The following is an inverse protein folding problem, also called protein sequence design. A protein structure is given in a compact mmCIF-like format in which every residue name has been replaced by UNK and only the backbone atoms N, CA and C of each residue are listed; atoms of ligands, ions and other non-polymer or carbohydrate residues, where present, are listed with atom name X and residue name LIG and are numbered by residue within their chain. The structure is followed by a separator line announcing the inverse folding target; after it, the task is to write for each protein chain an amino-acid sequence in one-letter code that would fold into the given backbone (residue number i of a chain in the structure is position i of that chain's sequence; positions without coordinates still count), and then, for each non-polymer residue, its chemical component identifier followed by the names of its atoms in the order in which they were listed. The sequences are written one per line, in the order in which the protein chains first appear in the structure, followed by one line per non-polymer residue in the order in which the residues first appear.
data_IF_057381917043
#
_entry.id   IF_057381917043
#
_cell.length_a   1.000
_cell.length_b   1.000
_cell.length_c   1.000
_cell.angle_alpha   90.00
_cell.angle_beta   90.00
_cell.angle_gamma   90.00
#
_symmetry.space_group_name_H-M   'P 1'
#
loop_
_entity.id
_entity.type
_entity.pdbx_description
1 polymer ?
#
# COMPACT_ATOMS: atom_id res chain seq x y z
N UNK A 1 1.77 -10.82 14.64
CA UNK A 1 0.99 -9.58 15.34
C UNK A 1 -0.03 -9.30 15.66
N UNK A 2 -0.66 -8.44 16.63
CA UNK A 2 -2.30 -8.99 16.68
C UNK A 2 -2.89 -8.03 16.07
N UNK A 3 -4.26 -8.59 15.47
CA UNK A 3 -5.10 -7.77 14.84
C UNK A 3 -5.45 -6.35 14.91
N UNK A 4 -5.46 -5.65 13.43
CA UNK A 4 -5.77 -4.34 14.01
C UNK A 4 -7.07 -4.33 14.27
N UNK A 5 -6.82 -3.16 15.35
CA UNK A 5 -8.42 -2.67 16.45
C UNK A 5 -8.90 -1.92 15.20
N UNK A 6 -10.62 -2.17 15.24
CA UNK A 6 -11.35 -0.68 14.08
C UNK A 6 -10.49 0.67 13.99
N UNK A 7 -9.97 0.98 15.00
CA UNK A 7 -9.63 2.47 15.21
C UNK A 7 -8.09 2.52 14.61
N UNK A 8 -7.04 1.35 14.65
CA UNK A 8 -6.39 0.93 13.48
C UNK A 8 -6.50 1.65 11.92
N UNK A 9 -7.51 0.44 11.70
CA UNK A 9 -7.56 0.87 10.21
C UNK A 9 -7.98 1.85 9.56
N UNK A 10 -9.10 2.63 10.84
CA UNK A 10 -9.98 3.63 10.48
C UNK A 10 -8.26 4.67 10.26
N UNK A 11 -7.93 5.00 11.14
CA UNK A 11 -6.58 5.84 10.97
C UNK A 11 -5.73 5.20 9.46
N UNK A 12 -5.44 4.62 9.68
CA UNK A 12 -4.71 4.04 8.40
C UNK A 12 -5.50 4.94 7.00
N UNK A 13 -6.43 4.45 6.91
CA UNK A 13 -7.70 4.80 6.15
C UNK A 13 -7.90 6.36 5.58
N UNK A 14 -7.57 6.83 6.72
CA UNK A 14 -7.82 8.42 7.14
C UNK A 14 -7.08 9.72 6.14
N UNK A 15 -5.15 8.86 6.24
CA UNK A 15 -4.89 9.63 5.10
C UNK A 15 -4.65 9.05 3.91
N UNK A 16 -4.21 10.35 3.18
CA UNK A 16 -4.06 10.11 1.32
C UNK A 16 -2.95 9.34 1.38
N UNK A 17 -1.75 9.79 1.14
CA UNK A 17 -0.63 8.46 1.51
C UNK A 17 -0.81 7.35 1.56
N UNK A 18 -1.18 6.97 2.86
CA UNK A 18 -1.57 5.71 2.80
C UNK A 18 -2.94 4.92 2.25
N UNK A 19 -3.72 5.49 2.08
CA UNK A 19 -4.88 5.30 0.83
C UNK A 19 -4.16 4.75 -0.50
N UNK A 20 -3.53 5.37 -0.79
CA UNK A 20 -2.50 5.13 -1.90
C UNK A 20 -1.58 4.37 -2.12
N UNK A 21 -0.79 3.70 -0.86
CA UNK A 21 -0.12 3.14 -0.64
C UNK A 21 -0.97 1.81 -0.79
N UNK A 22 -1.98 1.60 0.26
CA UNK A 22 -3.22 0.60 -0.08
C UNK A 22 -3.24 -0.20 -1.23
N UNK A 23 -4.09 0.97 -1.86
CA UNK A 23 -4.43 0.74 -2.78
C UNK A 23 -3.49 0.19 -4.34
N UNK A 24 -2.46 0.40 -4.33
CA UNK A 24 -1.10 -0.21 -5.11
C UNK A 24 -0.70 -1.48 -4.48
N UNK A 25 -0.95 -1.76 -3.43
CA UNK A 25 -0.63 -2.41 -2.05
C UNK A 25 -1.29 -4.16 -2.28
N UNK A 26 -2.62 -3.93 -2.90
CA UNK A 26 -3.91 -4.44 -2.51
C UNK A 26 -3.52 -4.97 -4.03
N UNK A 27 -3.06 -4.87 -5.55
CA UNK A 27 -2.70 -5.17 -6.54
C UNK A 27 -2.01 -5.80 -6.74
N UNK A 28 -0.58 -5.64 -6.12
CA UNK A 28 0.50 -6.07 -6.15
C UNK A 28 1.48 -6.14 -4.82
N UNK A 29 2.42 -6.90 -4.35
CA UNK A 29 2.92 -7.08 -3.45
C UNK A 29 4.32 -6.09 -3.99
N UNK A 30 4.96 -4.85 -3.38
CA UNK A 30 5.66 -3.98 -4.07
C UNK A 30 7.37 -3.84 -2.91
N UNK A 31 8.00 -3.37 -2.75
CA UNK A 31 8.86 -2.72 -2.78
C UNK A 31 8.59 -1.26 -2.62
N UNK A 32 9.44 -1.05 -0.97
CA UNK A 32 9.67 0.66 -0.95
C UNK A 32 10.68 1.49 -2.10
N UNK A 33 11.03 0.68 -3.25
CA UNK A 33 11.69 1.35 -3.93
C UNK A 33 10.31 1.94 -4.89
N UNK A 34 9.74 0.58 -5.44
CA UNK A 34 8.66 0.68 -6.45
C UNK A 34 7.43 1.74 -5.89
N UNK A 35 7.17 1.74 -4.43
CA UNK A 35 6.55 2.90 -3.87
C UNK A 35 7.03 4.43 -4.05
N UNK A 36 7.94 4.81 -4.03
CA UNK A 36 8.25 6.02 -3.75
C UNK A 36 8.73 6.41 -5.65
N UNK A 37 8.97 5.62 -6.18
CA UNK A 37 8.56 5.87 -7.66
C UNK A 37 7.25 6.07 -8.15
N UNK A 38 6.03 4.93 -7.72
CA UNK A 38 4.56 5.16 -8.57
C UNK A 38 4.06 6.62 -7.58
N UNK A 39 4.45 6.71 -5.73
CA UNK A 39 3.78 7.89 -5.38
C UNK A 39 4.51 9.36 -5.89
N UNK A 40 5.87 9.14 -6.30
CA UNK A 40 7.06 10.40 -6.60
C UNK A 40 6.69 11.15 -5.20
N UNK A 41 7.16 10.59 -4.48
CA UNK A 41 7.18 10.84 -3.03
C UNK A 41 8.71 10.19 -1.86
N UNK A 42 9.42 10.73 -1.31
CA UNK A 42 10.51 10.67 -0.96
C UNK A 42 10.91 9.20 -0.09
N UNK A 43 11.76 8.11 -0.68
CA UNK A 43 11.65 7.63 0.42
C UNK A 43 11.99 7.69 2.21
N UNK A 44 11.97 8.62 2.81
CA UNK A 44 11.73 8.50 4.21
C UNK A 44 10.03 8.90 4.29
N UNK A 45 9.70 9.40 3.39
CA UNK A 45 7.79 9.38 3.78
C UNK A 45 7.27 8.33 3.61
N UNK A 46 7.83 7.80 2.29
CA UNK A 46 6.71 6.53 2.06
C UNK A 46 7.56 5.30 3.22
N UNK A 47 8.79 5.06 3.24
CA UNK A 47 8.99 4.13 4.67
C UNK A 47 8.17 4.57 5.95
N UNK A 48 8.01 5.72 6.41
CA UNK A 48 7.40 6.45 7.74
C UNK A 48 6.00 5.73 7.55
N UNK A 49 5.46 6.44 6.51
CA UNK A 49 3.93 5.48 6.42
C UNK A 49 4.12 4.33 6.25
N UNK A 50 4.64 3.05 5.61
CA UNK A 50 5.26 1.80 5.91
C UNK A 50 5.17 1.24 7.33
N UNK A 51 5.82 1.88 7.97
CA UNK A 51 6.09 1.69 9.56
C UNK A 51 4.69 1.63 10.45
N UNK A 52 3.97 2.77 9.99
CA UNK A 52 3.01 3.09 10.55
C UNK A 52 1.60 1.74 9.96
N UNK A 53 2.02 1.76 9.03
CA UNK A 53 0.68 1.00 8.52
C UNK A 53 0.91 -0.64 9.24
N UNK A 54 2.24 -1.19 8.97
CA UNK A 54 2.72 -2.15 9.84
C UNK A 54 2.81 -2.54 10.64
N UNK A 55 2.95 -1.18 11.71
CA UNK A 55 2.98 -1.75 13.28
C UNK A 55 1.11 -1.31 13.81
N UNK A 56 0.39 -1.01 12.73
CA UNK A 56 -1.42 -1.40 12.40
C UNK A 56 -1.63 -2.23 12.73
N UNK A 57 -0.72 -3.36 11.41
CA UNK A 57 -1.10 -4.66 11.26
C UNK A 57 -1.92 -4.69 10.18
N UNK A 58 -2.05 -3.63 9.30
CA UNK A 58 -2.88 -3.30 8.17
C UNK A 58 -2.43 -3.64 6.51
N UNK A 59 -0.49 -4.09 6.90
CA UNK A 59 0.21 -4.49 5.81
C UNK A 59 1.34 -5.15 6.47
N UNK A 60 1.75 -6.00 6.25
CA UNK A 60 2.97 -7.24 6.08
C UNK A 60 4.15 -6.47 5.10
N UNK A 61 5.09 -7.02 5.93
CA UNK A 61 6.93 -7.07 5.41
C UNK A 61 7.05 -8.22 5.57
N UNK A 62 7.43 -8.95 4.14
CA UNK A 62 8.14 -9.68 3.80
C UNK A 62 9.25 -9.45 3.25
N UNK A 63 11.06 -10.45 3.44
CA UNK A 63 12.00 -10.21 3.15
C UNK A 63 12.54 -11.01 2.10
N UNK A 64 12.76 -10.66 0.62
CA UNK A 64 12.96 -11.69 -0.19
C UNK A 64 14.68 -11.12 -1.11
N UNK A 65 15.63 -12.11 -0.92
CA UNK A 65 17.17 -11.51 -0.90
C UNK A 65 17.12 -9.91 0.15
N UNK A 66 17.61 -9.05 -0.97
CA UNK A 66 18.22 -7.75 -0.63
C UNK A 66 16.92 -6.98 -0.10
N UNK A 67 15.97 -7.05 -0.52
CA UNK A 67 14.47 -5.91 -0.73
C UNK A 67 13.71 -6.57 0.19
N UNK A 68 13.01 -5.41 0.62
CA UNK A 68 11.88 -5.75 1.44
C UNK A 68 10.17 -5.32 0.55
N UNK A 69 9.44 -6.23 0.47
CA UNK A 69 8.25 -6.48 -0.08
C UNK A 69 7.17 -5.97 0.87
N UNK A 70 6.61 -5.71 0.11
CA UNK A 70 5.23 -5.20 1.25
C UNK A 70 3.85 -5.67 0.66
N UNK A 71 2.87 -6.30 1.47
CA UNK A 71 1.02 -6.78 0.75
C UNK A 71 0.78 -5.98 2.24
N UNK A 72 -0.64 -5.96 1.87
CA UNK A 72 -1.70 -6.13 2.59
C UNK A 72 -1.89 -7.22 3.13
N UNK A 73 -2.37 -7.00 4.95
CA UNK A 73 -2.29 -8.50 5.68
C UNK A 73 -3.52 -9.10 5.39
N UNK A 74 -3.23 -10.34 5.33
CA UNK A 74 -3.88 -10.95 4.87
C UNK A 74 -5.06 -11.41 6.19
N UNK A 75 -4.49 -11.20 7.55
CA UNK A 75 -5.21 -11.02 8.65
C UNK A 75 -6.21 -9.56 8.86
N UNK A 76 -6.49 -9.54 7.92
CA UNK A 76 -7.44 -8.51 8.03
C UNK A 76 -8.89 -8.88 8.13
N UNK A 77 -9.91 -8.13 9.19
CA UNK A 77 -10.71 -8.89 9.17
C UNK A 77 -11.53 -8.57 8.02
N UNK A 78 -13.05 -9.12 7.69
CA UNK A 78 -13.73 -8.89 6.62
C UNK A 78 -13.82 -7.50 6.55
N UNK A 79 -14.77 -7.43 7.24
CA UNK A 79 -15.24 -5.47 7.52
C UNK A 79 -14.39 -4.69 6.64
N UNK A 80 -12.85 -4.66 7.29
CA UNK A 80 -11.95 -3.90 6.71
C UNK A 80 -11.32 -4.44 5.40
N UNK A 81 -11.00 -5.52 5.06
CA UNK A 81 -11.51 -6.19 3.10
C UNK A 81 -12.43 -5.35 2.80
N UNK A 82 -13.56 -5.27 2.74
CA UNK A 82 -15.04 -4.88 2.38
C UNK A 82 -14.75 -3.70 2.27
N UNK A 83 -14.28 -2.83 3.31
CA UNK A 83 -14.15 -1.16 3.18
C UNK A 83 -12.92 -0.69 2.08
N UNK A 84 -11.82 -1.64 2.36
CA UNK A 84 -10.76 -1.58 1.39
C UNK A 84 -10.97 -1.68 -0.40
N UNK A 85 -12.12 -2.52 -0.61
CA UNK A 85 -12.69 -2.72 -1.56
C UNK A 85 -13.56 -2.07 -2.12
N UNK A 86 -14.36 -1.06 -0.97
CA UNK A 86 -14.68 -0.13 -1.86
C UNK A 86 -14.37 1.11 -1.94
N UNK A 87 -12.84 1.46 -0.93
CA UNK A 87 -12.09 2.14 -1.41
C UNK A 87 -11.01 2.30 -3.02
N UNK A 88 -10.56 1.29 -3.31
CA UNK A 88 -10.72 1.01 -4.06
C UNK A 88 -10.92 1.18 -5.70
N UNK A 89 -12.63 1.03 -5.44
CA UNK A 89 -13.43 1.05 -6.64
C UNK A 89 -13.88 2.54 -6.98
N UNK A 90 -13.58 3.35 -5.55
CA UNK A 90 -13.79 5.03 -5.70
C UNK A 90 -12.50 5.50 -6.33
N UNK A 91 -11.36 4.83 -5.41
CA UNK A 91 -10.09 5.94 -6.41
C UNK A 91 -9.78 5.10 -7.62
N UNK A 92 -10.39 4.46 -8.23
CA UNK A 92 -10.31 4.32 -9.53
C UNK A 92 -10.99 5.03 -10.32
N UNK A 93 -11.75 6.16 -9.94
CA UNK A 93 -12.23 7.23 -10.94
C UNK A 93 -11.40 8.02 -10.66
N UNK A 94 -10.28 8.60 -9.79
CA UNK A 94 -9.64 9.62 -9.55
C UNK A 94 -8.35 9.91 -9.96
N UNK A 95 -7.95 10.94 -10.62
CA UNK A 95 -6.69 11.55 -11.39
C UNK A 95 -5.36 10.77 -10.33
N UNK A 96 -5.99 11.43 -9.48
CA UNK A 96 -4.66 10.81 -8.31
C UNK A 96 -4.13 9.23 -8.15
N UNK A 97 -5.22 8.77 -7.96
CA UNK A 97 -4.55 7.30 -8.19
C UNK A 97 -4.13 6.27 -9.54
N UNK A 98 -4.81 6.86 -10.74
CA UNK A 98 -4.51 6.62 -12.04
C UNK A 98 -3.67 7.13 -12.48
N UNK A 99 -2.80 8.20 -11.61
CA UNK A 99 -1.45 8.51 -12.35
C UNK A 99 -0.47 7.46 -11.83
N UNK A 100 -0.54 7.05 -9.83
CA UNK A 100 0.43 6.45 -9.39
C UNK A 100 0.11 4.87 -10.44
N UNK A 101 -0.93 4.23 -10.69
CA UNK A 101 -0.74 3.28 -10.99
C UNK A 101 -0.15 3.32 -12.54
N UNK A 102 -0.89 3.94 -13.27
CA UNK A 102 0.27 4.55 -14.50
C UNK A 102 1.73 4.37 -14.60
N UNK A 103 2.37 4.91 -13.43
CA UNK A 103 4.00 5.21 -12.91
C UNK A 103 4.32 3.64 -12.64
N UNK A 104 3.84 2.93 -12.24
CA UNK A 104 3.76 1.36 -11.34
C UNK A 104 4.17 0.67 -13.03
N UNK A 105 2.93 0.73 -13.42
CA UNK A 105 2.65 0.01 -14.88
C UNK A 105 4.08 -0.25 -15.67
N UNK A 106 4.74 1.67 -15.38
CA UNK A 106 5.78 1.77 -16.55
C UNK A 106 7.21 1.69 -16.16
N UNK A 107 7.15 1.22 -14.20
CA UNK A 107 8.05 0.34 -14.00
C UNK A 107 8.29 -0.89 -14.05
N UNK A 108 6.99 -1.92 -13.80
CA UNK A 108 7.11 -3.52 -14.07
C UNK A 108 7.26 -3.86 -15.26
N UNK A 109 7.08 -2.96 -16.52
CA UNK A 109 7.78 -3.02 -18.43
C UNK A 109 8.92 -3.02 -17.90
N UNK A 110 9.57 -2.24 -17.46
CA UNK A 110 11.31 -1.83 -17.09
C UNK A 110 12.02 -2.99 -16.48
N UNK A 111 11.57 -3.96 -15.71
CA UNK A 111 12.42 -4.97 -15.04
C UNK A 111 12.68 -6.00 -15.55
N UNK A 112 13.63 -6.56 -15.86
CA UNK A 112 13.88 -7.43 -16.66
C UNK A 112 13.83 -8.87 -15.58
N UNK A 113 13.12 -9.52 -16.33
CA UNK A 113 13.05 -11.06 -15.12
C UNK A 113 14.65 -11.63 -15.21
#
# INVERSE_FOLDING_TARGET
MPAPTTADVLNVLADEVRRRILVLLDEHDLCVCELVNALELPQPTVSRHLMVMRDAGVVEQSKEGRFSFYRVSASLPAWARQMLDALRDGAAREALYRGDRRRLTLIAERAPA
#
